data_IF_105087080303
#
_entry.id   IF_105087080303
#
_cell.length_a   1.000
_cell.length_b   1.000
_cell.length_c   1.000
_cell.angle_alpha   90.00
_cell.angle_beta   90.00
_cell.angle_gamma   90.00
#
_symmetry.space_group_name_H-M   'P 1'
#
loop_
_entity.id
_entity.type
_entity.pdbx_description
1 polymer ?
#
# COMPACT_ATOMS: atom_id res chain seq x y z
N UNK A 1 24.49 -44.27 14.90
CA UNK A 1 24.59 -42.59 14.47
C UNK A 1 23.01 -42.87 13.81
N UNK A 2 21.56 -42.11 14.41
CA UNK A 2 20.83 -42.40 13.26
C UNK A 2 20.31 -40.86 12.58
N UNK A 3 20.41 -40.65 11.38
CA UNK A 3 19.86 -39.59 10.74
C UNK A 3 18.72 -39.11 10.28
N UNK A 4 18.40 -38.05 11.03
CA UNK A 4 16.94 -37.22 11.34
C UNK A 4 16.69 -37.08 9.61
N UNK A 5 15.81 -38.05 9.02
CA UNK A 5 15.30 -37.52 7.60
C UNK A 5 14.67 -36.29 7.86
N UNK A 6 14.91 -35.19 6.88
CA UNK A 6 14.20 -34.00 6.88
C UNK A 6 12.85 -34.54 6.55
N UNK A 7 11.80 -33.36 7.46
CA UNK A 7 10.43 -33.47 7.58
C UNK A 7 10.36 -32.29 6.56
N UNK A 8 9.20 -32.67 5.23
CA UNK A 8 9.17 -32.22 4.24
C UNK A 8 8.01 -31.28 5.08
N UNK A 9 7.04 -31.91 5.84
CA UNK A 9 5.91 -31.41 5.90
C UNK A 9 5.20 -29.31 6.16
N UNK A 10 4.46 -29.36 5.04
CA UNK A 10 4.36 -27.91 5.10
C UNK A 10 4.15 -27.16 6.38
N UNK A 11 4.80 -26.30 6.60
CA UNK A 11 4.49 -25.24 7.77
C UNK A 11 3.21 -24.41 8.24
N UNK A 12 2.14 -24.75 8.45
CA UNK A 12 0.72 -24.35 8.64
C UNK A 12 1.20 -23.28 9.35
N UNK A 13 0.32 -21.72 8.88
CA UNK A 13 0.68 -21.08 9.31
C UNK A 13 -0.33 -20.55 10.60
N UNK A 14 0.36 -20.22 11.61
CA UNK A 14 -1.02 -19.95 13.27
C UNK A 14 -1.69 -18.85 11.99
N UNK A 15 -3.00 -19.00 13.41
CA UNK A 15 -4.38 -18.27 12.67
C UNK A 15 -4.02 -16.89 13.05
N UNK A 16 -3.42 -16.72 14.32
CA UNK A 16 -2.61 -14.83 14.35
C UNK A 16 -2.25 -14.72 13.38
N UNK A 17 -1.54 -15.34 12.75
CA UNK A 17 -0.60 -14.77 11.42
C UNK A 17 -1.31 -14.41 10.46
N UNK A 18 -1.86 -15.35 9.95
CA UNK A 18 -3.62 -15.31 9.17
C UNK A 18 -4.06 -13.89 9.57
N UNK A 19 -4.32 -13.68 10.44
CA UNK A 19 -5.07 -12.45 10.92
C UNK A 19 -4.38 -11.21 11.17
N UNK A 20 -3.25 -11.72 11.22
CA UNK A 20 -1.97 -9.93 11.10
C UNK A 20 -2.02 -9.48 9.75
N UNK A 21 -1.74 -10.39 8.52
CA UNK A 21 -1.98 -10.50 7.75
C UNK A 21 -3.09 -9.39 6.69
N UNK A 22 -4.27 -10.26 7.29
CA UNK A 22 -5.27 -9.62 6.79
C UNK A 22 -5.65 -8.04 7.20
N UNK A 23 -5.04 -7.88 8.56
CA UNK A 23 -5.03 -6.23 9.34
C UNK A 23 -4.48 -5.69 8.52
N UNK A 24 -3.44 -5.78 8.07
CA UNK A 24 -2.10 -5.34 7.44
C UNK A 24 -2.43 -4.63 5.71
N UNK A 25 -3.25 -5.86 5.26
CA UNK A 25 -3.49 -6.10 3.84
C UNK A 25 -4.78 -4.84 3.39
N UNK A 26 -5.81 -4.59 4.79
CA UNK A 26 -6.98 -3.85 5.04
C UNK A 26 -6.03 -2.55 5.45
N UNK A 27 -5.28 -1.91 5.61
CA UNK A 27 -4.63 -1.38 5.79
C UNK A 27 -3.79 -0.58 4.34
N UNK A 28 -3.23 -1.45 4.13
CA UNK A 28 -2.62 -1.31 2.44
C UNK A 28 -3.74 -0.59 1.83
N UNK A 29 -4.98 -1.43 1.67
CA UNK A 29 -6.65 -1.24 0.73
C UNK A 29 -6.43 0.40 1.31
N UNK A 30 -7.04 0.68 2.33
CA UNK A 30 -7.29 1.84 2.78
C UNK A 30 -6.56 2.43 2.62
N UNK A 31 -5.27 2.74 2.40
CA UNK A 31 -4.76 3.48 1.92
C UNK A 31 -4.19 3.90 0.28
N UNK A 32 -4.33 3.05 -0.37
CA UNK A 32 -4.47 2.57 -1.96
C UNK A 32 -5.90 3.43 -2.01
N UNK A 33 -6.95 3.08 -1.58
CA UNK A 33 -8.43 3.87 -2.22
C UNK A 33 -8.26 5.20 -1.27
N UNK A 34 -7.78 5.89 -0.58
CA UNK A 34 -7.46 7.42 -0.05
C UNK A 34 -6.85 8.02 -0.94
N UNK A 35 -5.45 7.17 -1.57
CA UNK A 35 -4.36 8.01 -2.57
C UNK A 35 -4.89 8.13 -3.68
N UNK A 36 -6.25 7.16 -4.09
CA UNK A 36 -6.70 7.47 -5.24
C UNK A 36 -8.00 8.50 -5.60
N UNK A 37 -8.41 8.56 -4.20
CA UNK A 37 -9.40 9.19 -3.88
C UNK A 37 -9.26 10.80 -3.93
N UNK A 38 -7.64 11.20 -3.31
CA UNK A 38 -6.61 11.93 -3.79
C UNK A 38 -6.13 12.31 -4.70
N UNK A 39 -6.06 11.57 -5.39
CA UNK A 39 -5.55 11.55 -6.93
C UNK A 39 -6.35 12.42 -7.83
N UNK A 40 -7.52 11.72 -7.90
CA UNK A 40 -9.12 11.98 -8.50
C UNK A 40 -9.81 13.37 -8.33
N UNK A 41 -9.85 13.53 -6.79
CA UNK A 41 -10.01 15.36 -6.19
C UNK A 41 -8.99 16.00 -6.90
N UNK A 42 -7.55 16.22 -6.79
CA UNK A 42 -6.15 16.42 -7.00
C UNK A 42 -6.47 16.87 -8.46
N UNK A 43 -6.83 16.15 -9.17
CA UNK A 43 -7.08 16.40 -10.66
C UNK A 43 -8.22 16.83 -11.63
N UNK A 44 -9.12 16.67 -10.72
CA UNK A 44 -10.83 17.14 -10.89
C UNK A 44 -11.07 18.59 -10.73
N UNK A 45 -10.26 18.89 -9.41
CA UNK A 45 -10.52 20.64 -8.86
C UNK A 45 -9.84 21.21 -9.52
N UNK A 46 -10.49 22.22 -10.31
CA UNK A 46 -9.18 23.60 -10.57
C UNK A 46 -8.74 24.36 -9.93
N UNK A 47 -9.01 24.56 -8.59
CA UNK A 47 -8.89 25.24 -7.27
C UNK A 47 -7.19 24.61 -7.09
N UNK A 48 -6.79 23.18 -7.30
CA UNK A 48 -5.38 22.96 -7.10
C UNK A 48 -4.15 23.15 -8.10
N UNK A 49 -5.11 23.28 -9.40
CA UNK A 49 -4.23 23.53 -10.33
C UNK A 49 -3.83 22.18 -11.48
N UNK A 50 -3.48 21.15 -10.59
CA UNK A 50 -2.63 19.76 -10.98
C UNK A 50 -2.38 19.37 -11.65
N UNK A 51 -3.74 19.30 -12.72
CA UNK A 51 -4.42 19.01 -14.25
C UNK A 51 -3.46 19.71 -15.15
N UNK A 52 -3.34 21.44 -14.94
CA UNK A 52 -2.09 22.31 -15.39
C UNK A 52 -0.61 21.92 -15.52
N UNK A 53 -0.27 21.79 -14.38
CA UNK A 53 1.12 21.78 -13.89
C UNK A 53 1.45 20.36 -14.38
N UNK A 54 0.24 19.17 -14.62
CA UNK A 54 0.83 17.76 -15.32
C UNK A 54 0.81 18.18 -16.79
N UNK A 55 0.48 18.78 -17.21
CA UNK A 55 -0.13 19.47 -18.86
C UNK A 55 1.42 19.79 -19.33
N UNK A 56 1.80 20.66 -18.38
CA UNK A 56 3.53 21.54 -18.46
C UNK A 56 4.55 20.84 -18.35
N UNK A 57 4.27 19.81 -17.81
CA UNK A 57 5.28 18.33 -17.98
C UNK A 57 5.49 17.82 -19.19
N UNK A 58 6.82 17.59 -19.45
CA UNK A 58 6.84 16.84 -20.76
C UNK A 58 6.20 16.24 -21.44
N UNK A 59 5.88 15.75 -23.13
CA UNK A 59 4.83 15.77 -23.61
C UNK A 59 5.26 14.13 -23.73
N UNK A 60 5.87 13.61 -23.43
CA UNK A 60 6.27 12.02 -23.19
C UNK A 60 6.26 11.97 -21.21
N UNK A 61 5.75 12.95 -20.05
CA UNK A 61 6.23 12.60 -18.82
C UNK A 61 4.78 12.65 -18.21
N UNK A 62 4.73 12.18 -17.61
CA UNK A 62 3.81 11.63 -16.03
C UNK A 62 2.41 12.19 -16.46
N UNK A 63 1.62 11.08 -16.83
CA UNK A 63 0.38 11.37 -16.97
C UNK A 63 -0.49 11.49 -15.98
N UNK A 64 -1.64 11.92 -16.07
CA UNK A 64 -2.47 11.50 -14.80
C UNK A 64 -2.65 9.95 -14.75
N UNK A 65 -2.71 9.17 -14.70
CA UNK A 65 -2.39 7.97 -14.51
C UNK A 65 -0.74 7.67 -13.59
N UNK A 66 0.22 8.18 -13.94
CA UNK A 66 1.43 8.03 -12.93
C UNK A 66 1.04 9.12 -12.31
N UNK A 67 0.19 10.04 -12.31
CA UNK A 67 0.34 10.76 -10.47
C UNK A 67 -0.93 9.71 -9.77
N UNK A 68 -1.86 9.33 -10.78
CA UNK A 68 -2.56 8.67 -9.69
C UNK A 68 -1.77 7.37 -8.82
N UNK A 69 -1.33 6.69 -9.34
CA UNK A 69 -0.22 5.23 -9.38
C UNK A 69 0.51 5.92 -8.21
N UNK A 70 1.38 7.18 -8.42
CA UNK A 70 2.34 7.68 -7.17
C UNK A 70 1.61 7.74 -6.13
N UNK A 71 0.08 8.57 -6.29
CA UNK A 71 -0.61 8.87 -5.18
C UNK A 71 -0.71 7.52 -4.17
N UNK A 72 -1.77 6.49 -5.45
CA UNK A 72 -2.23 5.30 -4.67
C UNK A 72 -0.91 4.87 -3.63
N UNK A 73 0.40 4.39 -4.75
CA UNK A 73 1.33 3.36 -3.88
C UNK A 73 2.21 4.44 -2.33
N UNK A 74 2.12 5.71 -2.66
CA UNK A 74 2.42 6.45 -1.59
C UNK A 74 1.68 6.60 0.19
N UNK A 75 0.25 6.67 -0.32
CA UNK A 75 -0.43 6.68 0.98
C UNK A 75 -0.52 5.34 0.83
N UNK A 76 -0.58 4.41 0.00
CA UNK A 76 -0.77 2.70 0.15
C UNK A 76 0.73 2.05 1.64
N UNK A 77 1.87 2.81 0.89
CA UNK A 77 2.96 2.30 1.41
C UNK A 77 2.69 2.87 3.05
N UNK A 78 2.66 4.10 3.18
CA UNK A 78 2.52 4.97 4.61
C UNK A 78 1.64 4.27 5.83
N UNK A 79 0.53 4.13 5.22
CA UNK A 79 -0.86 3.40 5.87
C UNK A 79 -0.38 1.69 5.98
N UNK A 80 0.25 1.25 5.31
CA UNK A 80 0.91 -0.16 5.96
C UNK A 80 1.41 -0.13 6.53
N UNK A 81 2.78 0.68 6.62
CA UNK A 81 3.59 1.05 7.58
C UNK A 81 3.42 1.40 9.12
N UNK A 82 1.91 2.57 9.06
CA UNK A 82 0.88 2.63 10.76
C UNK A 82 0.54 1.41 10.39
N UNK A 83 0.38 0.76 9.72
CA UNK A 83 -0.77 -0.70 9.84
C UNK A 83 0.43 -1.79 10.76
N UNK A 84 1.79 -1.73 10.59
CA UNK A 84 2.79 -2.28 10.55
C UNK A 84 2.71 -1.73 12.45
N UNK A 85 3.11 -0.59 12.71
CA UNK A 85 3.45 -0.15 13.52
C UNK A 85 2.27 -0.02 14.89
N UNK A 86 1.20 -0.24 15.02
CA UNK A 86 -0.13 -0.94 15.06
C UNK A 86 -0.40 -2.13 15.63
N UNK A 87 -0.17 -3.22 14.64
CA UNK A 87 0.04 -4.61 14.71
C UNK A 87 0.50 -5.02 15.76
N UNK A 88 2.17 -4.25 15.70
CA UNK A 88 3.24 -4.98 16.37
C UNK A 88 3.77 -4.09 17.87
N UNK A 89 2.97 -2.89 17.70
CA UNK A 89 3.27 -1.85 19.05
C UNK A 89 2.03 -2.74 20.17
N UNK A 90 1.26 -3.43 19.56
CA UNK A 90 0.59 -3.91 20.90
C UNK A 90 0.85 -5.01 21.24
N UNK A 91 1.47 -5.97 20.94
CA UNK A 91 2.83 -6.92 21.27
C UNK A 91 3.73 -6.56 22.68
N UNK A 92 4.08 -5.82 23.25
CA UNK A 92 4.50 -5.27 24.41
C UNK A 92 3.57 -4.61 25.42
#
# INVERSE_FOLDING_TARGET
MRAKKPSTRPRKLSPKAITRMIALASHATIGVAVGLGFAFIATRSEVFGIRRALATLDPSGFRAFDFAVTSALAFGIVATITGIALTFGEDD
#
